data_IF_850049134764
#
_entry.id   IF_850049134764
#
_cell.length_a   1.000
_cell.length_b   1.000
_cell.length_c   1.000
_cell.angle_alpha   90.00
_cell.angle_beta   90.00
_cell.angle_gamma   90.00
#
_symmetry.space_group_name_H-M   'P 1'
#
loop_
_entity.id
_entity.type
_entity.pdbx_description
1 polymer ?
#
# COMPACT_ATOMS: atom_id res chain seq x y z
N UNK A 1 -12.00 -3.72 -26.71
CA UNK A 1 -11.88 -2.64 -25.83
C UNK A 1 -10.53 -2.69 -24.97
N UNK A 2 -9.58 -1.73 -24.95
CA UNK A 2 -8.66 -2.26 -24.18
C UNK A 2 -9.30 -1.84 -22.42
N UNK A 3 -9.25 -2.25 -21.52
CA UNK A 3 -9.87 -1.91 -20.18
C UNK A 3 -8.82 -1.40 -19.78
N UNK A 4 -9.47 0.18 -19.49
CA UNK A 4 -8.65 1.07 -18.62
C UNK A 4 -8.21 1.05 -16.77
N UNK A 5 -7.46 0.59 -16.27
CA UNK A 5 -7.63 -0.20 -15.31
C UNK A 5 -7.98 1.40 -14.20
N UNK A 6 -6.83 2.44 -14.05
CA UNK A 6 -7.22 3.33 -13.21
C UNK A 6 -8.42 3.88 -13.42
N UNK A 7 -9.23 4.06 -14.18
CA UNK A 7 -10.76 4.24 -14.45
C UNK A 7 -11.77 3.93 -13.38
N UNK A 8 -11.84 2.18 -14.22
CA UNK A 8 -12.29 1.36 -13.04
C UNK A 8 -12.46 1.28 -11.98
N UNK A 9 -11.32 1.71 -11.11
CA UNK A 9 -10.70 1.71 -10.13
C UNK A 9 -10.95 3.04 -9.29
N UNK A 10 -11.20 4.23 -10.24
CA UNK A 10 -12.08 5.52 -9.79
C UNK A 10 -13.26 5.41 -9.70
N UNK A 11 -14.03 4.92 -10.56
CA UNK A 11 -15.65 4.88 -10.39
C UNK A 11 -15.74 4.24 -9.46
N UNK A 12 -15.13 2.75 -9.01
CA UNK A 12 -15.27 2.42 -7.52
C UNK A 12 -15.12 2.79 -6.13
N UNK A 13 -14.25 3.64 -6.38
CA UNK A 13 -13.44 4.54 -4.91
C UNK A 13 -14.48 5.40 -5.28
N UNK A 14 -15.08 6.38 -6.23
CA UNK A 14 -16.08 7.31 -6.23
C UNK A 14 -17.56 6.59 -5.62
N UNK A 15 -17.96 5.51 -6.05
CA UNK A 15 -19.59 4.95 -5.99
C UNK A 15 -19.45 4.74 -4.58
N UNK A 16 -18.32 4.36 -3.81
CA UNK A 16 -18.35 4.02 -2.68
C UNK A 16 -18.11 5.07 -1.83
N UNK A 17 -18.32 6.36 -1.91
CA UNK A 17 -18.29 7.66 -1.33
C UNK A 17 -16.88 7.41 -0.68
N UNK A 18 -15.97 7.01 -0.74
CA UNK A 18 -14.59 6.93 -0.38
C UNK A 18 -13.79 7.88 -0.26
N UNK A 19 -13.15 8.92 0.14
CA UNK A 19 -12.54 9.43 0.48
C UNK A 19 -10.72 9.64 -0.58
N UNK A 20 -10.57 10.42 -1.22
CA UNK A 20 -8.96 10.47 -2.32
C UNK A 20 -8.21 10.70 -1.08
N UNK A 21 -8.75 11.20 0.23
CA UNK A 21 -7.63 11.91 1.42
C UNK A 21 -7.37 10.43 2.21
N UNK A 22 -8.03 10.30 2.68
CA UNK A 22 -7.98 9.10 3.41
C UNK A 22 -7.84 7.84 2.55
N UNK A 23 -8.28 7.40 0.95
CA UNK A 23 -6.76 6.80 0.18
C UNK A 23 -5.78 6.69 0.58
N UNK A 24 -5.28 8.09 -0.15
CA UNK A 24 -3.88 8.39 -0.11
C UNK A 24 -3.65 8.40 1.55
N UNK A 25 -3.57 8.40 2.36
CA UNK A 25 -3.43 7.94 4.02
C UNK A 25 -3.45 6.91 4.27
N UNK A 26 -4.30 5.49 3.74
CA UNK A 26 -4.37 4.74 3.82
C UNK A 26 -3.31 3.49 2.73
N UNK A 27 -3.06 4.47 2.17
CA UNK A 27 -1.81 3.90 0.83
C UNK A 27 -0.15 4.69 1.24
N UNK A 28 -0.52 5.23 2.39
CA UNK A 28 0.86 5.81 2.51
C UNK A 28 1.42 6.52 1.41
N UNK A 29 0.39 7.31 0.64
CA UNK A 29 1.44 7.61 -0.92
C UNK A 29 0.39 8.97 -0.79
N UNK A 30 1.31 10.17 -0.94
CA UNK A 30 0.64 11.61 -1.82
C UNK A 30 -0.94 11.59 -2.45
N UNK A 31 -1.37 12.53 -2.25
CA UNK A 31 -3.31 12.34 -3.66
C UNK A 31 -2.66 12.49 -4.63
N UNK A 32 -1.70 13.13 -5.23
CA UNK A 32 -1.26 13.19 -6.39
C UNK A 32 -0.58 11.70 -7.24
N UNK A 33 -0.18 10.83 -6.80
CA UNK A 33 0.09 9.83 -7.06
C UNK A 33 -1.48 8.70 -7.21
N UNK A 34 -2.60 9.34 -6.21
CA UNK A 34 -3.39 8.28 -6.79
C UNK A 34 -4.26 9.37 -8.05
N UNK A 35 -4.56 10.19 -8.03
CA UNK A 35 -4.70 10.85 -9.38
C UNK A 35 -4.39 9.95 -10.52
N UNK A 36 -2.72 10.14 -10.53
CA UNK A 36 -2.27 9.40 -11.29
C UNK A 36 -2.67 7.88 -11.38
N UNK A 37 -2.35 6.98 -10.76
CA UNK A 37 -3.02 5.98 -10.77
C UNK A 37 -4.35 5.90 -11.47
N UNK A 38 -5.28 6.91 -11.31
CA UNK A 38 -6.65 6.81 -12.15
C UNK A 38 -6.37 7.16 -13.32
N UNK A 39 -5.53 7.84 -13.92
CA UNK A 39 -5.36 8.19 -15.04
C UNK A 39 -4.03 7.53 -15.55
N UNK A 40 -3.99 6.13 -15.41
CA UNK A 40 -2.85 5.26 -15.61
C UNK A 40 -3.77 3.96 -16.75
N UNK A 41 -3.51 3.49 -17.91
CA UNK A 41 -4.66 2.85 -18.58
C UNK A 41 -4.34 1.24 -18.15
N UNK A 42 -2.80 1.03 -17.66
CA UNK A 42 -2.69 -0.19 -16.80
C UNK A 42 -1.68 0.07 -15.49
N UNK A 43 -2.76 -0.19 -14.61
CA UNK A 43 -2.35 -0.47 -12.70
C UNK A 43 -1.73 -1.48 -12.51
N UNK A 44 -1.00 -1.89 -11.52
CA UNK A 44 -0.23 -2.67 -11.28
C UNK A 44 -1.40 -3.26 -10.50
N UNK A 45 -1.23 -4.93 -10.56
CA UNK A 45 -2.37 -5.77 -9.77
C UNK A 45 -2.03 -5.88 -7.96
N UNK A 46 -1.53 -5.58 -7.67
CA UNK A 46 -0.73 -4.98 -5.83
C UNK A 46 -1.51 -4.18 -5.64
N UNK A 47 -1.22 -2.58 -6.56
CA UNK A 47 -2.12 -1.61 -5.96
C UNK A 47 -3.95 -1.06 -6.28
N UNK A 48 -4.04 -2.28 -7.14
CA UNK A 48 -5.81 -2.72 -7.43
C UNK A 48 -6.03 -3.38 -5.77
N UNK A 49 -5.60 -4.37 -5.50
CA UNK A 49 -5.79 -5.21 -4.51
C UNK A 49 -5.85 -4.68 -3.39
N UNK A 50 -4.41 -3.44 -3.06
CA UNK A 50 -4.22 -2.55 -1.87
C UNK A 50 -5.67 -1.43 -1.41
N UNK A 51 -5.96 -1.21 -2.70
CA UNK A 51 -7.20 -0.26 -3.28
C UNK A 51 -8.57 -0.77 -2.65
N UNK A 52 -8.54 -1.94 -3.03
CA UNK A 52 -9.86 -2.87 -2.78
C UNK A 52 -10.20 -3.59 -1.10
N UNK A 53 -9.24 -3.86 -1.07
CA UNK A 53 -9.12 -3.96 0.76
C UNK A 53 -9.27 -2.82 1.46
N UNK A 54 -8.80 -1.75 1.24
CA UNK A 54 -8.63 -0.04 1.66
C UNK A 54 -10.36 0.14 1.65
N UNK A 55 -10.87 -0.17 0.39
CA UNK A 55 -12.31 0.33 0.67
C UNK A 55 -13.37 -0.16 0.76
N UNK A 56 -13.02 -1.96 0.89
CA UNK A 56 -13.88 -3.22 1.12
C UNK A 56 -14.59 -3.06 0.01
N UNK A 57 -14.18 -3.47 -1.30
CA UNK A 57 -14.36 -3.60 -2.52
C UNK A 57 -13.82 -4.93 -3.27
N UNK A 58 -14.66 -5.90 -2.99
CA UNK A 58 -14.48 -6.97 -4.50
C UNK A 58 -13.97 -6.67 -5.87
N UNK A 59 -12.13 -6.74 -6.33
CA UNK A 59 -12.16 -6.17 -7.56
C UNK A 59 -11.94 -7.48 -8.60
N UNK A 60 -12.90 -8.83 -8.44
CA UNK A 60 -12.40 -9.86 -8.92
C UNK A 60 -13.90 -10.11 -10.31
N UNK A 61 -14.63 -9.19 -9.87
CA UNK A 61 -15.60 -8.82 -10.76
C UNK A 61 -15.30 -7.92 -12.07
N UNK A 62 -14.45 -6.94 -11.35
CA UNK A 62 -14.14 -6.00 -12.52
C UNK A 62 -12.71 -6.63 -13.67
N UNK A 63 -11.84 -7.92 -13.06
CA UNK A 63 -10.40 -7.99 -13.31
C UNK A 63 -10.58 -9.46 -12.97
N UNK A 64 -11.39 -10.33 -13.26
CA UNK A 64 -11.44 -11.80 -13.25
C UNK A 64 -10.03 -12.65 -13.48
N UNK A 65 -9.32 -11.89 -14.77
CA UNK A 65 -7.97 -11.98 -15.13
C UNK A 65 -6.69 -11.83 -14.02
N UNK A 66 -6.82 -10.88 -13.50
CA UNK A 66 -6.13 -11.08 -12.22
C UNK A 66 -6.18 -11.49 -10.79
N UNK A 67 -7.57 -11.36 -10.14
CA UNK A 67 -8.03 -12.00 -9.04
C UNK A 67 -9.08 -12.33 -8.86
N UNK A 68 -9.31 -13.34 -8.04
CA UNK A 68 -10.20 -14.40 -7.72
C UNK A 68 -11.10 -13.95 -5.90
N UNK A 69 -12.20 -14.12 -6.00
CA UNK A 69 -13.00 -13.93 -5.01
C UNK A 69 -12.31 -13.98 -3.59
N UNK A 70 -10.89 -15.24 -3.35
CA UNK A 70 -10.31 -15.64 -2.60
C UNK A 70 -9.14 -15.05 -2.29
N UNK A 71 -8.75 -13.62 -2.73
CA UNK A 71 -7.68 -12.09 -2.74
C UNK A 71 -8.51 -12.12 -1.64
N UNK A 72 -10.06 -11.50 -1.83
CA UNK A 72 -10.72 -10.42 -0.83
C UNK A 72 -11.44 -11.27 0.20
N UNK A 73 -11.36 -12.66 0.69
CA UNK A 73 -11.45 -13.00 1.67
C UNK A 73 -11.78 -12.81 3.26
N UNK A 74 -10.49 -11.77 2.96
CA UNK A 74 -10.72 -10.59 4.46
C UNK A 74 -11.61 -9.83 4.61
N UNK A 75 -12.35 -9.39 3.22
CA UNK A 75 -13.08 -8.57 3.44
C UNK A 75 -14.75 -8.95 4.00
N UNK A 76 -14.57 -10.50 3.98
CA UNK A 76 -15.94 -11.22 4.19
C UNK A 76 -15.70 -12.13 5.42
N UNK A 77 -14.22 -12.52 6.09
CA UNK A 77 -14.51 -12.70 7.62
C UNK A 77 -14.40 -11.74 8.39
N UNK A 78 -14.51 -10.18 8.31
CA UNK A 78 -14.18 -8.99 9.24
C UNK A 78 -15.71 -8.37 8.87
N UNK A 79 -16.72 -8.95 9.88
CA UNK A 79 -17.46 -8.31 10.55
C UNK A 79 -17.39 -7.70 11.73
N UNK A 80 -16.30 -7.91 12.22
CA UNK A 80 -16.06 -7.70 13.56
C UNK A 80 -14.93 -6.78 14.46
N UNK A 81 -14.32 -6.62 13.41
CA UNK A 81 -12.72 -6.45 13.84
C UNK A 81 -12.35 -4.94 13.08
N UNK A 82 -11.47 -3.85 14.10
CA UNK A 82 -11.01 -2.53 13.24
C UNK A 82 -9.53 -2.79 13.11
N UNK A 83 -9.49 -2.65 11.33
CA UNK A 83 -8.13 -2.49 10.52
C UNK A 83 -7.39 -2.28 11.49
N UNK A 84 -6.45 -3.87 11.41
CA UNK A 84 -4.63 -3.69 11.59
C UNK A 84 -4.15 -4.14 10.24
N UNK A 85 -4.85 -4.44 9.31
CA UNK A 85 -3.67 -5.30 8.25
C UNK A 85 -3.19 -3.73 7.34
N UNK A 86 -3.22 -2.70 7.53
CA UNK A 86 -2.29 -1.55 6.80
C UNK A 86 -1.15 -0.97 7.54
N UNK A 87 -0.98 -1.37 8.83
CA UNK A 87 0.16 -1.40 9.38
C UNK A 87 1.40 -1.63 8.96
N UNK A 88 1.37 -3.45 8.66
CA UNK A 88 2.36 -3.86 8.36
C UNK A 88 3.07 -4.03 7.05
N UNK A 89 2.52 -3.82 5.95
CA UNK A 89 2.57 -3.92 4.69
C UNK A 89 3.71 -2.19 4.40
N UNK A 90 3.25 -1.15 4.74
CA UNK A 90 3.44 0.16 5.22
C UNK A 90 5.01 -0.03 6.10
N UNK A 91 5.08 -0.32 7.31
CA UNK A 91 6.13 -0.96 7.96
C UNK A 91 6.76 -1.72 7.23
N UNK A 92 7.03 -2.66 6.53
CA UNK A 92 7.55 -3.58 5.68
C UNK A 92 8.99 -2.87 4.74
N UNK A 93 8.58 -1.81 4.30
CA UNK A 93 9.09 -1.06 3.13
C UNK A 93 10.12 0.27 3.92
N UNK A 94 9.42 0.62 5.11
CA UNK A 94 10.22 1.43 6.06
C UNK A 94 11.03 0.97 6.80
N UNK A 95 10.94 -0.78 7.01
CA UNK A 95 11.65 -1.25 8.16
C UNK A 95 13.51 -1.77 7.12
N UNK A 96 13.24 -1.81 6.25
CA UNK A 96 14.63 -2.00 4.85
C UNK A 96 15.49 -0.75 5.14
N UNK A 97 14.53 0.12 4.89
CA UNK A 97 15.34 1.57 5.01
C UNK A 97 15.80 2.12 6.21
N UNK A 98 15.08 1.42 7.67
CA UNK A 98 15.61 1.86 8.81
C UNK A 98 16.85 1.28 9.29
N UNK A 99 16.38 -0.22 8.90
CA UNK A 99 17.73 -1.05 9.44
C UNK A 99 19.04 -0.80 8.98
N UNK A 100 18.79 -0.33 7.27
CA UNK A 100 20.33 0.06 6.69
C UNK A 100 20.57 1.29 7.47
N UNK A 101 19.99 2.06 7.63
CA UNK A 101 20.35 3.27 8.26
C UNK A 101 21.26 3.05 9.73
N UNK A 102 20.21 2.41 10.76
CA UNK A 102 20.90 1.82 12.14
C UNK A 102 22.43 1.29 11.65
N UNK A 103 22.45 0.53 10.91
CA UNK A 103 23.59 -0.38 11.19
C UNK A 103 24.82 0.56 10.31
N UNK A 104 24.24 1.61 9.67
CA UNK A 104 25.54 2.67 9.52
C UNK A 104 25.73 3.64 10.51
N UNK A 105 25.11 4.06 11.15
CA UNK A 105 25.21 4.61 12.58
C UNK A 105 25.90 4.02 13.68
N UNK A 106 25.37 2.50 13.54
CA UNK A 106 26.62 1.66 14.79
C UNK A 106 28.00 1.41 14.09
N UNK A 107 27.91 1.37 12.77
CA UNK A 107 29.43 1.22 12.23
C UNK A 107 30.41 2.41 12.61
N UNK A 108 29.51 3.70 12.22
CA UNK A 108 29.86 4.96 12.94
C UNK A 108 30.23 4.95 14.37
N UNK A 109 29.23 4.84 14.84
CA UNK A 109 29.71 4.73 16.61
C UNK A 109 31.07 3.88 16.81
N UNK A 110 31.07 2.78 16.35
CA UNK A 110 32.28 1.88 16.12
C UNK A 110 33.68 2.26 15.94
N UNK A 111 33.38 3.19 15.13
CA UNK A 111 34.51 3.88 14.85
C UNK A 111 35.28 4.74 15.52
N UNK A 112 33.96 5.67 15.90
CA UNK A 112 34.43 6.86 16.73
C UNK A 112 34.73 6.05 17.70
N UNK A 113 34.37 5.07 18.72
CA UNK A 113 34.23 4.33 19.67
C UNK A 113 36.10 3.62 20.40
N UNK A 114 36.25 2.91 18.77
CA UNK A 114 38.10 2.99 18.84
C UNK A 114 38.58 3.70 18.66
N UNK A 115 38.91 5.08 18.22
CA UNK A 115 39.50 6.21 17.72
C UNK A 115 39.72 6.36 19.49
N UNK A 116 38.22 6.99 20.31
CA UNK A 116 38.91 7.22 21.74
C UNK A 116 39.59 5.77 22.40
N UNK A 117 39.30 4.58 22.02
CA UNK A 117 40.21 3.55 23.15
C UNK A 117 41.56 3.72 22.67
N UNK A 118 41.83 4.47 21.84
CA UNK A 118 43.57 4.82 21.52
C UNK A 118 44.19 5.80 21.59
N UNK A 119 43.58 6.81 22.40
CA UNK A 119 43.91 7.57 23.06
C UNK A 119 43.73 8.01 24.45
#
# INVERSE_FOLDING_TARGET
>A
MEKHHGQIVEYRVRKNAYCISDLAKACNINRRSVYNWFNSKRLKEEIILRIGLTIKHDFSHEFPEFFHRDDFKSIYQMQDAPVIYISNFAQSQNDFWKEKYLRLLQEFNDLILQDRAYL
#
